data_IF_849519145216
#
_entry.id   IF_849519145216
#
_cell.length_a   1.000
_cell.length_b   1.000
_cell.length_c   1.000
_cell.angle_alpha   90.00
_cell.angle_beta   90.00
_cell.angle_gamma   90.00
#
_symmetry.space_group_name_H-M   'P 1'
#
loop_
_entity.id
_entity.type
_entity.pdbx_description
1 polymer ?
#
# COMPACT_ATOMS: atom_id res chain seq x y z
N UNK A 1 -34.10 1.00 -25.85
CA UNK A 1 -33.03 0.86 -26.06
C UNK A 1 -32.15 1.83 -26.08
N UNK A 2 -31.39 2.46 -25.15
CA UNK A 2 -30.47 3.30 -25.00
C UNK A 2 -29.01 3.22 -26.08
N UNK A 3 -29.38 4.04 -26.99
CA UNK A 3 -28.47 4.06 -28.10
C UNK A 3 -28.20 5.31 -28.33
N UNK A 4 -26.43 5.49 -29.02
CA UNK A 4 -25.29 6.49 -29.33
C UNK A 4 -25.59 6.35 -30.68
N UNK A 5 -25.32 7.88 -31.41
CA UNK A 5 -24.60 7.95 -32.56
C UNK A 5 -23.78 7.82 -32.70
N UNK A 6 -23.17 7.64 -34.00
CA UNK A 6 -21.76 7.84 -34.59
C UNK A 6 -20.85 8.91 -33.96
N UNK A 7 -21.31 9.85 -34.40
CA UNK A 7 -20.90 11.23 -33.83
C UNK A 7 -20.54 11.16 -31.89
N UNK A 8 -21.65 10.82 -31.44
CA UNK A 8 -21.86 10.75 -29.38
C UNK A 8 -20.76 9.52 -28.99
N UNK A 9 -20.68 8.79 -29.76
CA UNK A 9 -19.87 7.99 -29.37
C UNK A 9 -18.06 8.01 -29.70
N UNK A 10 -17.82 8.80 -30.94
CA UNK A 10 -16.96 9.18 -31.17
C UNK A 10 -16.50 10.22 -30.66
N UNK A 11 -17.13 11.56 -29.82
CA UNK A 11 -16.83 12.44 -28.69
C UNK A 11 -16.39 11.74 -27.81
N UNK A 12 -17.29 10.91 -27.06
CA UNK A 12 -17.46 10.17 -25.75
C UNK A 12 -15.82 9.34 -25.52
N UNK A 13 -15.79 8.86 -26.60
CA UNK A 13 -14.31 7.87 -26.86
C UNK A 13 -13.31 8.86 -27.01
N UNK A 14 -13.27 9.90 -27.18
CA UNK A 14 -12.33 11.31 -28.08
C UNK A 14 -11.39 10.83 -29.45
N UNK A 15 -12.31 10.48 -30.15
CA UNK A 15 -11.80 10.08 -31.61
C UNK A 15 -12.56 10.62 -32.79
N UNK A 16 -11.90 10.64 -33.75
CA UNK A 16 -12.72 10.80 -35.04
C UNK A 16 -13.60 9.66 -35.50
N UNK A 17 -14.87 10.30 -35.93
CA UNK A 17 -15.77 9.70 -36.57
C UNK A 17 -15.37 8.55 -37.48
N UNK A 18 -14.24 8.42 -38.48
CA UNK A 18 -13.75 7.56 -39.12
C UNK A 18 -12.83 6.45 -38.04
N UNK A 19 -12.63 6.55 -36.82
CA UNK A 19 -11.79 5.67 -35.90
C UNK A 19 -13.01 5.28 -35.90
N UNK A 20 -14.38 5.36 -35.79
CA UNK A 20 -15.49 4.40 -35.28
C UNK A 20 -15.87 3.69 -36.25
N UNK A 21 -16.05 3.80 -37.05
CA UNK A 21 -16.13 2.64 -38.35
C UNK A 21 -14.67 1.39 -38.80
N UNK A 22 -13.73 2.04 -38.22
CA UNK A 22 -12.29 1.33 -38.25
C UNK A 22 -12.29 0.41 -36.60
N UNK A 23 -12.92 0.50 -35.90
CA UNK A 23 -13.94 -0.23 -34.58
C UNK A 23 -15.08 -0.97 -35.15
N UNK A 24 -16.24 -1.09 -35.72
CA UNK A 24 -17.17 -1.52 -36.24
C UNK A 24 -16.19 -2.44 -37.22
N UNK A 25 -15.37 -2.26 -38.25
CA UNK A 25 -14.69 -3.22 -39.05
C UNK A 25 -14.10 -4.25 -38.73
N UNK A 26 -13.73 -4.16 -37.54
CA UNK A 26 -12.38 -4.79 -36.55
C UNK A 26 -13.52 -6.01 -35.90
N UNK A 27 -14.80 -5.47 -36.18
CA UNK A 27 -15.25 -6.54 -34.86
C UNK A 27 -15.29 -5.76 -33.01
N UNK A 28 -14.94 -4.75 -33.33
CA UNK A 28 -14.77 -4.09 -31.66
C UNK A 28 -15.61 -3.79 -30.91
N UNK A 29 -16.54 -3.23 -31.94
CA UNK A 29 -18.09 -1.95 -31.79
C UNK A 29 -18.94 -3.07 -32.83
N UNK A 30 -20.21 -2.96 -32.14
CA UNK A 30 -21.50 -3.42 -32.67
C UNK A 30 -22.50 -2.20 -33.65
N UNK A 31 -22.41 -1.97 -34.80
CA UNK A 31 -23.47 -0.94 -34.92
C UNK A 31 -24.97 -1.56 -35.65
N UNK A 32 -25.75 -1.01 -35.13
CA UNK A 32 -27.38 -1.24 -35.81
C UNK A 32 -28.08 -0.46 -36.79
N UNK A 33 -28.37 -0.25 -37.76
CA UNK A 33 -28.71 1.17 -38.79
C UNK A 33 -30.14 0.98 -38.26
N UNK A 34 -30.50 2.24 -37.96
CA UNK A 34 -32.03 3.12 -37.48
C UNK A 34 -32.80 2.92 -38.60
N UNK A 35 -34.31 2.93 -38.44
CA UNK A 35 -34.90 2.31 -39.25
C UNK A 35 -35.32 3.22 -40.69
N UNK A 36 -34.55 3.96 -41.39
CA UNK A 36 -34.58 4.70 -42.38
C UNK A 36 -33.33 4.16 -43.17
N UNK A 37 -32.23 3.57 -42.40
CA UNK A 37 -30.93 3.11 -42.83
C UNK A 37 -29.73 4.00 -43.21
N UNK A 38 -30.02 5.19 -42.43
CA UNK A 38 -28.96 6.41 -42.45
C UNK A 38 -27.92 6.80 -41.40
N UNK A 39 -28.27 6.18 -40.37
CA UNK A 39 -27.61 6.44 -39.07
C UNK A 39 -27.47 5.01 -38.33
N UNK A 40 -25.66 4.79 -38.01
CA UNK A 40 -25.18 3.84 -37.54
C UNK A 40 -25.65 3.99 -36.04
N UNK A 41 -26.53 2.88 -34.77
CA UNK A 41 -26.51 3.27 -33.89
C UNK A 41 -26.12 2.25 -32.79
N UNK A 42 -25.44 2.73 -31.72
CA UNK A 42 -24.44 1.91 -30.97
C UNK A 42 -25.22 1.36 -29.59
N UNK A 43 -25.53 0.47 -29.41
CA UNK A 43 -25.94 0.00 -27.83
C UNK A 43 -24.80 1.06 -26.93
N UNK A 44 -25.56 1.73 -25.69
CA UNK A 44 -24.71 2.54 -24.76
C UNK A 44 -23.47 1.66 -24.16
N UNK A 45 -24.47 0.39 -23.41
CA UNK A 45 -23.58 -0.50 -22.56
C UNK A 45 -22.73 -1.01 -23.52
N UNK A 46 -22.69 -1.57 -24.70
CA UNK A 46 -21.13 -1.39 -25.14
C UNK A 46 -20.12 -0.36 -25.85
N UNK A 47 -20.88 0.70 -25.81
CA UNK A 47 -19.53 1.55 -25.68
C UNK A 47 -18.88 1.82 -24.67
N UNK A 48 -19.89 1.61 -23.37
CA UNK A 48 -19.48 2.16 -22.15
C UNK A 48 -18.03 0.87 -21.45
N UNK A 49 -18.55 -0.37 -21.92
CA UNK A 49 -17.95 -1.47 -21.76
C UNK A 49 -16.50 -1.42 -22.43
N UNK A 50 -16.80 -0.88 -23.63
CA UNK A 50 -15.27 -0.88 -24.66
C UNK A 50 -14.52 0.14 -24.55
N UNK A 51 -15.35 1.87 -23.99
CA UNK A 51 -14.85 2.74 -23.14
C UNK A 51 -13.97 2.42 -21.96
N UNK A 52 -14.26 1.56 -21.19
CA UNK A 52 -13.71 0.75 -19.67
C UNK A 52 -12.82 -0.64 -20.30
N UNK A 53 -12.66 -1.10 -21.35
CA UNK A 53 -11.57 -1.94 -21.85
C UNK A 53 -10.22 -0.90 -22.48
N UNK A 54 -10.88 0.21 -23.21
CA UNK A 54 -10.33 1.01 -23.63
C UNK A 54 -8.95 1.54 -22.59
N UNK A 55 -9.67 2.15 -21.75
CA UNK A 55 -9.09 3.10 -20.60
C UNK A 55 -8.77 2.00 -19.50
N UNK A 56 -8.59 1.23 -19.44
CA UNK A 56 -7.95 -0.01 -18.86
C UNK A 56 -6.77 -0.44 -19.68
N UNK A 57 -6.36 -0.06 -20.84
CA UNK A 57 -5.58 -0.39 -22.36
C UNK A 57 -4.23 0.51 -21.15
N UNK A 58 -4.21 1.34 -20.44
CA UNK A 58 -2.79 1.95 -20.38
C UNK A 58 -2.23 1.60 -18.77
N UNK A 59 -3.34 0.64 -18.15
CA UNK A 59 -2.67 0.16 -17.10
C UNK A 59 -2.83 -1.51 -17.07
N UNK A 60 -1.37 -2.12 -17.02
CA UNK A 60 -1.36 -3.64 -17.08
C UNK A 60 -2.10 -4.37 -16.46
N UNK A 61 -3.56 -4.93 -17.02
CA UNK A 61 -3.99 -5.95 -16.05
C UNK A 61 -3.44 -6.70 -15.47
N UNK A 62 -3.25 -6.71 -13.97
CA UNK A 62 -2.38 -7.59 -13.25
C UNK A 62 -3.50 -8.82 -12.59
N UNK A 63 -3.13 -10.05 -12.47
CA UNK A 63 -4.22 -11.12 -11.69
C UNK A 63 -3.29 -11.31 -10.80
N UNK A 64 -3.70 -11.63 -9.50
CA UNK A 64 -3.40 -11.75 -8.44
C UNK A 64 -4.41 -12.38 -7.58
N UNK A 65 -3.99 -14.00 -6.58
CA UNK A 65 -4.75 -14.46 -6.20
C UNK A 65 -4.00 -13.79 -4.71
N UNK A 66 -3.50 -12.98 -4.43
CA UNK A 66 -2.74 -12.35 -3.43
C UNK A 66 -3.96 -11.96 -2.00
N UNK A 67 -4.67 -10.92 -3.07
CA UNK A 67 -5.53 -9.74 -2.07
C UNK A 67 -7.18 -9.61 -2.65
N UNK A 68 -8.15 -9.65 -2.44
CA UNK A 68 -9.33 -9.54 -2.86
C UNK A 68 -9.79 -8.09 -2.21
N UNK A 69 -10.21 -7.09 -2.85
CA UNK A 69 -11.15 -6.08 -2.31
C UNK A 69 -12.26 -6.41 -3.26
N UNK A 70 -13.66 -6.39 -1.92
CA UNK A 70 -15.03 -6.70 -2.67
C UNK A 70 -15.96 -6.17 -1.43
N UNK A 71 -16.39 -5.26 -1.91
CA UNK A 71 -17.69 -4.80 -1.52
C UNK A 71 -17.63 -4.44 0.16
N UNK A 72 -16.05 -3.40 0.23
CA UNK A 72 -15.63 -2.50 0.89
C UNK A 72 -14.98 -3.61 2.26
N UNK A 73 -15.20 -4.60 1.46
CA UNK A 73 -13.98 -6.22 3.05
C UNK A 73 -12.83 -6.03 1.70
N UNK A 74 -11.84 -6.51 2.59
CA UNK A 74 -10.67 -6.86 2.71
C UNK A 74 -9.76 -8.17 2.74
N UNK A 75 -9.56 -9.05 2.11
CA UNK A 75 -9.15 -10.87 2.07
C UNK A 75 -8.21 -10.93 1.86
N UNK A 76 -6.97 -11.81 2.56
CA UNK A 76 -5.87 -12.04 1.92
C UNK A 76 -6.41 -13.35 1.94
N UNK A 77 -6.03 -13.98 0.17
CA UNK A 77 -5.81 -15.48 0.23
C UNK A 77 -7.62 -16.30 0.50
N UNK A 78 -8.22 -15.17 0.33
CA UNK A 78 -9.44 -16.12 0.74
C UNK A 78 -9.60 -15.63 2.12
N UNK A 79 -9.40 -15.17 2.86
CA UNK A 79 -9.30 -15.30 4.64
C UNK A 79 -9.53 -13.26 4.39
N UNK A 80 -10.63 -13.27 5.54
CA UNK A 80 -11.29 -11.81 6.07
C UNK A 80 -9.74 -11.21 6.26
N UNK A 81 -9.37 -10.19 5.93
CA UNK A 81 -7.92 -9.36 7.01
C UNK A 81 -8.32 -8.50 8.04
N UNK A 82 -9.47 -8.36 8.38
CA UNK A 82 -10.07 -7.91 9.41
C UNK A 82 -10.31 -8.40 10.32
N UNK A 83 -10.61 -9.25 10.31
CA UNK A 83 -10.63 -11.01 11.36
C UNK A 83 -9.45 -11.45 11.75
N UNK A 84 -8.26 -11.46 10.60
CA UNK A 84 -6.52 -12.19 11.06
C UNK A 84 -6.32 -10.54 11.58
N UNK A 85 -6.52 -9.60 11.36
CA UNK A 85 -5.50 -8.76 12.54
C UNK A 85 -6.32 -9.26 13.93
N UNK A 86 -7.24 -9.47 14.18
CA UNK A 86 -7.64 -9.65 15.81
C UNK A 86 -7.16 -11.10 16.31
N UNK A 87 -7.00 -12.08 15.45
CA UNK A 87 -7.03 -13.38 15.69
C UNK A 87 -5.94 -13.92 15.25
N UNK A 88 -5.10 -13.31 14.54
CA UNK A 88 -3.61 -13.93 14.11
C UNK A 88 -2.34 -12.72 14.06
N UNK A 89 -1.11 -13.82 14.16
CA UNK A 89 0.00 -12.59 13.98
C UNK A 89 0.32 -12.36 12.72
N UNK A 90 0.83 -11.24 12.76
CA UNK A 90 1.86 -11.24 11.88
C UNK A 90 2.67 -11.90 10.98
N UNK A 91 3.09 -12.85 12.04
CA UNK A 91 4.44 -13.57 11.19
C UNK A 91 3.28 -14.82 10.72
N UNK A 92 2.21 -15.29 10.80
CA UNK A 92 1.30 -15.77 10.45
C UNK A 92 0.28 -15.70 9.04
N UNK A 93 0.32 -14.16 9.05
CA UNK A 93 -0.27 -13.47 7.91
C UNK A 93 0.75 -13.43 6.86
N UNK A 94 1.97 -13.35 7.00
CA UNK A 94 3.09 -13.13 6.21
C UNK A 94 3.26 -14.66 5.54
N UNK A 95 3.57 -15.86 6.22
CA UNK A 95 3.67 -17.17 5.57
C UNK A 95 2.20 -17.05 5.26
N UNK A 96 1.18 -16.39 5.17
CA UNK A 96 -0.24 -17.16 4.40
C UNK A 96 -0.10 -16.79 3.10
N UNK A 97 0.19 -15.30 3.10
CA UNK A 97 1.38 -14.22 1.92
C UNK A 97 1.94 -15.10 0.71
N UNK A 98 2.67 -15.83 1.37
CA UNK A 98 3.90 -16.64 0.85
C UNK A 98 3.73 -17.67 0.51
N UNK A 99 2.86 -18.67 1.30
CA UNK A 99 2.90 -19.93 1.04
C UNK A 99 1.42 -20.38 0.86
N UNK A 100 0.51 -19.44 0.93
CA UNK A 100 -1.11 -20.03 0.85
C UNK A 100 -1.54 -20.56 2.81
N UNK A 101 -0.63 -20.88 3.18
CA UNK A 101 -1.35 -21.91 4.72
C UNK A 101 -0.74 -20.49 5.82
N UNK A 102 -1.96 -20.38 6.58
CA UNK A 102 -1.96 -20.01 7.73
C UNK A 102 -1.10 -20.64 9.03
N UNK A 103 0.18 -20.44 9.05
CA UNK A 103 0.66 -21.18 10.39
C UNK A 103 1.93 -19.99 10.62
N UNK A 104 2.21 -20.35 12.12
CA UNK A 104 2.87 -19.22 12.86
C UNK A 104 4.71 -19.53 12.50
N UNK A 105 5.39 -18.88 12.47
CA UNK A 105 6.83 -19.26 11.73
C UNK A 105 7.09 -18.02 12.16
N UNK A 106 8.27 -18.69 12.86
CA UNK A 106 9.17 -17.32 14.15
C UNK A 106 9.97 -16.91 12.66
N UNK A 107 10.38 -15.36 13.02
CA UNK A 107 11.06 -14.20 12.10
C UNK A 107 12.12 -14.18 13.16
N UNK A 108 13.19 -14.84 13.19
CA UNK A 108 14.31 -14.37 13.83
C UNK A 108 15.68 -14.05 12.55
N UNK A 109 16.66 -13.02 13.11
CA UNK A 109 17.46 -12.04 12.40
C UNK A 109 18.96 -13.38 12.12
N UNK A 110 19.32 -13.27 11.25
CA UNK A 110 20.65 -14.25 11.34
C UNK A 110 21.98 -13.05 11.90
N UNK A 111 22.76 -13.86 13.02
CA UNK A 111 23.19 -12.89 13.55
C UNK A 111 24.40 -11.98 12.97
N UNK A 112 25.13 -12.54 11.90
CA UNK A 112 25.73 -12.23 10.89
C UNK A 112 25.56 -10.82 10.09
N UNK A 113 24.01 -11.22 9.99
CA UNK A 113 23.38 -10.40 8.92
C UNK A 113 23.17 -9.20 9.84
N UNK A 114 22.46 -9.23 11.16
CA UNK A 114 21.88 -8.66 11.87
C UNK A 114 23.65 -7.62 12.39
N UNK A 115 24.49 -7.80 12.72
CA UNK A 115 25.80 -7.15 12.98
C UNK A 115 26.36 -6.42 11.90
N UNK A 116 25.91 -6.91 10.46
CA UNK A 116 26.18 -5.84 9.56
C UNK A 116 25.28 -4.77 9.36
N UNK A 117 23.73 -5.01 9.34
CA UNK A 117 22.87 -4.10 9.34
C UNK A 117 22.91 -2.96 10.52
N UNK A 118 23.85 -3.31 11.72
CA UNK A 118 23.71 -2.12 12.86
C UNK A 118 24.69 -1.74 12.36
N UNK A 119 26.00 -1.90 11.96
CA UNK A 119 27.06 -1.37 11.50
C UNK A 119 27.07 -0.37 10.79
N UNK A 120 26.43 -0.88 9.43
CA UNK A 120 25.70 0.06 8.35
C UNK A 120 25.20 1.49 8.68
N UNK A 121 23.88 1.35 9.52
CA UNK A 121 22.89 2.17 10.06
C UNK A 121 23.80 2.96 11.35
N UNK A 122 24.90 2.86 11.66
CA UNK A 122 25.29 3.07 12.39
C UNK A 122 25.82 5.08 12.22
N UNK A 123 26.57 5.01 10.92
CA UNK A 123 27.20 6.26 10.89
C UNK A 123 25.85 7.29 10.07
N UNK A 124 25.10 6.82 10.24
CA UNK A 124 23.62 7.41 9.60
C UNK A 124 23.22 8.80 10.57
N UNK A 125 23.29 10.13 9.98
CA UNK A 125 22.74 11.09 10.66
C UNK A 125 21.46 10.77 11.56
N UNK A 126 21.36 11.16 13.18
CA UNK A 126 20.60 11.05 14.05
C UNK A 126 18.90 11.50 13.02
N UNK A 127 18.77 12.48 12.42
CA UNK A 127 17.81 12.61 11.91
C UNK A 127 17.31 11.71 10.66
N UNK A 128 18.20 10.77 9.76
CA UNK A 128 17.68 10.02 9.60
C UNK A 128 16.36 8.80 9.98
N UNK A 129 15.31 8.96 9.13
CA UNK A 129 13.90 8.48 9.17
C UNK A 129 14.13 6.82 9.31
N UNK A 130 13.73 6.17 10.01
CA UNK A 130 13.35 4.59 10.16
C UNK A 130 13.65 4.10 8.56
N UNK A 131 12.75 4.68 7.75
CA UNK A 131 12.66 4.18 6.59
C UNK A 131 13.71 4.27 5.53
N UNK A 132 14.70 5.13 5.64
CA UNK A 132 16.20 5.42 5.02
C UNK A 132 16.88 4.42 5.62
N UNK A 133 16.63 4.28 6.90
CA UNK A 133 17.40 3.08 7.65
C UNK A 133 17.31 1.31 7.61
N UNK A 134 16.18 1.50 6.71
CA UNK A 134 15.47 0.49 6.21
C UNK A 134 16.18 -0.34 4.76
N UNK A 135 15.99 1.18 3.79
CA UNK A 135 17.28 0.90 3.02
C UNK A 135 17.88 0.67 2.46
N UNK A 136 18.77 1.01 4.07
CA UNK A 136 20.94 0.84 3.73
C UNK A 136 20.05 -0.75 4.32
N UNK A 137 19.82 -1.38 5.48
CA UNK A 137 19.74 -2.55 5.85
C UNK A 137 19.47 -3.42 4.76
N UNK A 138 18.47 -3.24 4.28
CA UNK A 138 17.90 -4.22 2.60
C UNK A 138 19.37 -4.46 1.78
N UNK A 139 19.87 -2.77 1.62
CA UNK A 139 20.97 -2.84 0.74
C UNK A 139 22.36 -3.32 0.75
N UNK A 140 22.26 -3.77 2.56
CA UNK A 140 23.81 -4.27 2.81
C UNK A 140 23.29 -5.89 2.70
N UNK A 141 22.01 -6.31 3.39
CA UNK A 141 21.44 -7.96 2.98
C UNK A 141 21.82 -8.25 1.94
N UNK A 142 21.28 -7.69 0.82
CA UNK A 142 21.30 -8.04 -0.68
C UNK A 142 23.04 -8.18 -1.37
N UNK A 143 23.73 -7.22 -0.49
CA UNK A 143 25.68 -7.20 -1.01
C UNK A 143 25.94 -8.50 -0.03
N UNK A 144 25.18 -8.82 1.34
CA UNK A 144 26.16 -10.02 1.88
C UNK A 144 25.83 -11.31 1.39
N UNK A 145 24.54 -11.39 0.86
CA UNK A 145 23.80 -12.85 0.31
C UNK A 145 24.44 -13.37 -1.16
N UNK A 146 25.56 -14.44 -1.05
CA UNK A 146 25.98 -14.52 -2.29
C UNK A 146 24.83 -15.22 -3.04
N UNK A 147 23.72 -15.94 -2.43
CA UNK A 147 22.55 -16.59 -2.84
C UNK A 147 21.47 -15.66 -3.38
N UNK A 148 21.55 -14.53 -3.35
CA UNK A 148 20.35 -13.20 -3.66
C UNK A 148 19.58 -13.92 -4.87
N UNK A 149 20.19 -14.27 -6.12
CA UNK A 149 19.94 -14.84 -6.92
C UNK A 149 18.75 -16.12 -6.86
N UNK A 150 18.94 -16.60 -6.04
CA UNK A 150 18.04 -17.92 -5.95
C UNK A 150 16.53 -17.53 -5.54
N UNK A 151 15.46 -17.62 -6.74
CA UNK A 151 14.05 -17.17 -6.40
C UNK A 151 13.49 -18.20 -6.94
N UNK A 152 13.71 -19.65 -6.02
CA UNK A 152 12.69 -20.40 -5.58
C UNK A 152 11.76 -19.76 -4.96
N UNK A 153 10.55 -20.70 -4.32
CA UNK A 153 9.51 -20.01 -3.33
C UNK A 153 9.87 -20.11 -2.19
N UNK A 154 11.04 -20.72 -1.99
CA UNK A 154 11.65 -21.84 -0.35
C UNK A 154 12.56 -20.69 -0.49
N UNK A 155 13.22 -20.28 -1.32
CA UNK A 155 14.47 -19.46 -1.11
C UNK A 155 13.89 -18.05 -0.71
N UNK A 156 13.09 -17.66 -1.52
CA UNK A 156 12.56 -16.27 -1.35
C UNK A 156 11.81 -15.83 0.20
N UNK A 157 11.10 -16.92 0.30
CA UNK A 157 10.11 -17.70 1.78
C UNK A 157 11.41 -17.09 2.92
N UNK A 158 12.45 -18.15 3.01
CA UNK A 158 13.77 -18.08 3.92
C UNK A 158 14.44 -16.40 3.93
N UNK A 159 14.18 -16.06 2.71
CA UNK A 159 15.22 -14.40 2.49
C UNK A 159 14.16 -13.39 3.04
N UNK A 160 12.70 -13.98 2.95
CA UNK A 160 11.65 -12.76 3.66
C UNK A 160 11.60 -12.67 4.99
N UNK A 161 11.53 -14.11 5.55
CA UNK A 161 11.58 -14.26 7.35
C UNK A 161 13.30 -13.57 7.65
N UNK A 162 14.06 -13.59 7.20
CA UNK A 162 15.54 -13.20 7.77
C UNK A 162 15.66 -12.02 7.19
N UNK A 163 14.79 -11.24 6.29
CA UNK A 163 15.06 -9.52 5.90
C UNK A 163 14.01 -9.15 6.89
N UNK A 164 12.77 -9.42 6.97
CA UNK A 164 12.00 -8.67 7.97
C UNK A 164 12.35 -8.68 9.57
N UNK A 165 13.03 -9.75 9.75
CA UNK A 165 13.31 -10.13 11.51
C UNK A 165 14.91 -8.85 11.47
N UNK A 166 15.68 -8.92 10.62
CA UNK A 166 16.73 -7.55 10.28
C UNK A 166 16.33 -6.41 10.00
N UNK A 167 15.22 -6.03 9.51
CA UNK A 167 15.10 -4.58 9.61
C UNK A 167 14.12 -4.06 10.40
N UNK A 168 13.55 -4.96 11.54
CA UNK A 168 13.11 -4.71 12.71
C UNK A 168 14.31 -4.25 13.63
N UNK A 169 14.98 -5.48 13.91
CA UNK A 169 16.13 -6.22 14.89
C UNK A 169 17.18 -4.77 14.66
N UNK A 170 17.53 -4.14 13.40
CA UNK A 170 18.62 -3.38 13.40
C UNK A 170 18.02 -2.16 13.51
N UNK A 171 16.69 -1.62 13.31
CA UNK A 171 16.45 -0.51 14.22
C UNK A 171 17.29 0.14 16.02
N UNK A 172 17.58 1.12 15.18
CA UNK A 172 17.46 1.72 17.03
C UNK A 172 16.75 1.25 18.04
N UNK A 173 17.29 0.99 19.21
CA UNK A 173 16.90 0.69 20.55
C UNK A 173 17.10 1.28 21.65
N UNK A 174 16.48 1.57 22.51
CA UNK A 174 16.88 1.70 24.01
C UNK A 174 17.99 0.80 24.59
N UNK A 175 19.23 0.99 25.34
CA UNK A 175 20.16 0.14 25.42
C UNK A 175 20.04 -1.13 26.44
N UNK A 176 18.71 -1.45 26.84
CA UNK A 176 18.49 -2.69 27.57
C UNK A 176 17.31 -3.24 26.85
N UNK A 177 17.03 -3.30 25.82
CA UNK A 177 16.29 -4.05 24.98
C UNK A 177 16.49 -5.30 25.17
N UNK A 178 15.60 -6.23 25.44
CA UNK A 178 15.78 -7.89 24.95
C UNK A 178 15.16 -8.05 24.09
N UNK A 179 15.19 -8.52 22.89
CA UNK A 179 14.59 -8.68 21.56
C UNK A 179 13.83 -9.15 22.15
N UNK A 180 12.28 -9.08 21.83
CA UNK A 180 11.29 -9.88 22.16
C UNK A 180 11.31 -10.92 20.58
N UNK A 181 10.51 -11.98 21.06
CA UNK A 181 10.07 -13.03 20.06
C UNK A 181 9.61 -12.61 18.54
N UNK A 182 7.85 -11.84 19.32
CA UNK A 182 7.19 -11.41 18.26
C UNK A 182 7.37 -10.24 18.00
N UNK A 183 7.33 -10.15 15.95
CA UNK A 183 7.87 -9.10 15.45
C UNK A 183 7.22 -7.68 16.10
N UNK A 184 5.75 -7.72 16.30
CA UNK A 184 5.38 -6.39 16.92
C UNK A 184 5.77 -6.24 18.00
N UNK A 185 6.23 -6.88 18.87
CA UNK A 185 6.81 -6.68 20.00
C UNK A 185 8.26 -5.92 20.25
N UNK A 186 8.49 -6.25 19.02
CA UNK A 186 10.24 -5.99 18.75
C UNK A 186 10.41 -4.69 17.84
N UNK A 187 9.04 -4.40 16.80
CA UNK A 187 9.31 -2.93 16.53
C UNK A 187 8.40 -2.13 17.66
N UNK A 188 7.84 -2.34 18.46
CA UNK A 188 7.35 -1.35 19.22
C UNK A 188 8.37 -0.96 20.24
N UNK A 189 9.16 -1.76 20.50
CA UNK A 189 10.63 -1.05 21.63
C UNK A 189 11.31 -0.72 20.78
N UNK A 190 11.44 -0.22 19.19
CA UNK A 190 12.34 0.88 18.65
C UNK A 190 11.29 1.87 18.10
N UNK A 191 9.98 1.97 18.14
CA UNK A 191 9.10 3.20 17.83
C UNK A 191 9.10 4.25 19.41
N UNK A 192 8.56 3.39 20.11
CA UNK A 192 7.99 3.98 21.42
C UNK A 192 9.13 3.96 22.76
N UNK A 193 9.33 5.28 23.39
CA UNK A 193 10.29 5.23 24.89
C UNK A 193 9.79 4.03 26.08
N UNK A 194 8.89 4.01 25.62
CA UNK A 194 8.20 3.77 27.38
C UNK A 194 7.62 2.17 26.71
N UNK A 195 7.92 0.85 27.56
CA UNK A 195 7.45 -0.23 27.39
C UNK A 195 5.99 -0.42 27.31
N UNK A 196 5.64 -1.11 25.72
CA UNK A 196 4.15 -1.29 25.32
C UNK A 196 3.25 -2.75 26.47
N UNK A 197 2.32 -2.48 26.53
CA UNK A 197 1.70 -3.56 27.23
C UNK A 197 1.28 -4.71 26.28
N UNK A 198 0.78 -5.87 26.80
CA UNK A 198 0.50 -6.66 25.46
C UNK A 198 -0.65 -6.32 24.74
N UNK A 199 -1.87 -5.32 25.05
CA UNK A 199 -2.41 -4.85 24.34
C UNK A 199 -1.97 -4.14 23.46
N UNK A 200 -1.01 -2.95 23.52
CA UNK A 200 -0.32 -2.39 22.62
C UNK A 200 0.20 -3.25 21.50
N UNK A 201 1.13 -4.08 21.95
CA UNK A 201 1.65 -4.73 20.65
C UNK A 201 0.62 -5.65 20.18
N UNK A 202 -0.67 -6.10 20.60
CA UNK A 202 -1.72 -6.37 19.54
C UNK A 202 -2.39 -5.49 19.07
N UNK A 203 -2.71 -4.18 18.98
CA UNK A 203 -3.09 -2.98 18.06
C UNK A 203 -1.73 -2.93 17.20
N UNK A 204 -0.50 -3.22 17.54
CA UNK A 204 0.94 -2.66 16.20
C UNK A 204 0.66 -4.09 15.55
N UNK A 205 0.47 -5.31 16.09
CA UNK A 205 0.24 -6.80 15.55
C UNK A 205 -1.12 -6.18 14.28
N UNK A 206 -2.10 -5.85 15.01
CA UNK A 206 -3.13 -5.45 14.18
C UNK A 206 -2.88 -4.94 12.81
N UNK A 207 -2.04 -3.28 13.14
CA UNK A 207 -2.04 -2.43 12.41
C UNK A 207 -0.83 -3.20 11.32
N UNK A 208 0.05 -3.92 10.91
CA UNK A 208 0.70 -4.47 10.42
C UNK A 208 -0.05 -5.70 9.55
N UNK A 209 -0.85 -6.68 10.06
CA UNK A 209 -1.72 -7.39 9.47
C UNK A 209 -2.41 -6.50 8.89
N UNK A 210 -3.28 -5.76 9.01
CA UNK A 210 -4.08 -4.62 7.75
C UNK A 210 -3.35 -4.07 7.23
N UNK A 211 -2.17 -4.15 6.80
CA UNK A 211 -1.30 -3.15 6.10
C UNK A 211 -0.26 -4.31 5.18
N UNK A 212 -0.30 -5.61 5.51
CA UNK A 212 0.53 -6.44 4.98
C UNK A 212 0.50 -6.67 3.35
N UNK A 213 -0.79 -6.51 3.04
CA UNK A 213 -0.92 -6.46 0.85
C UNK A 213 -2.24 -5.15 0.93
N UNK A 214 -2.30 -5.15 -0.08
CA UNK A 214 -3.29 -4.34 -0.87
C UNK A 214 -3.41 -4.02 -2.51
N UNK A 215 -4.22 -4.89 -2.58
CA UNK A 215 -3.92 -4.83 -3.94
C UNK A 215 -2.97 -4.27 -5.02
N UNK A 216 -2.86 -3.50 -5.73
CA UNK A 216 -1.70 -3.13 -6.89
C UNK A 216 -1.80 -1.52 -6.49
N UNK A 217 -1.00 -1.28 -5.30
CA UNK A 217 -0.79 -0.01 -4.97
C UNK A 217 0.78 -0.04 -6.04
N UNK A 218 0.90 1.74 -5.68
CA UNK A 218 2.39 1.88 -6.11
C UNK A 218 3.30 1.08 -6.17
N UNK A 219 3.68 1.61 -4.90
CA UNK A 219 4.81 0.78 -3.95
C UNK A 219 4.53 -0.86 -4.58
N UNK A 220 3.72 -2.02 -4.51
CA UNK A 220 3.23 -3.39 -5.17
C UNK A 220 3.78 -3.05 -6.51
N UNK A 221 3.17 -2.21 -7.73
CA UNK A 221 3.74 -1.99 -8.59
C UNK A 221 5.02 -2.13 -8.89
N UNK A 222 5.75 -0.99 -8.38
CA UNK A 222 7.60 -1.26 -8.33
C UNK A 222 8.30 -2.59 -7.96
N UNK A 223 7.62 -3.01 -7.07
CA UNK A 223 7.92 -4.34 -6.89
C UNK A 223 7.57 -5.20 -8.10
N UNK A 224 6.87 -5.68 -8.23
CA UNK A 224 5.77 -6.40 -9.30
C UNK A 224 7.30 -6.23 -10.46
N UNK A 225 6.82 -4.51 -10.91
CA UNK A 225 8.16 -4.29 -12.37
C UNK A 225 9.56 -5.13 -11.86
N UNK A 226 10.36 -4.99 -11.10
CA UNK A 226 11.54 -5.38 -10.30
C UNK A 226 11.45 -7.07 -10.60
N UNK A 227 10.75 -7.82 -9.86
CA UNK A 227 10.67 -8.90 -9.62
C UNK A 227 10.40 -9.91 -11.26
N UNK A 228 9.40 -9.35 -12.09
CA UNK A 228 9.35 -9.87 -13.60
C UNK A 228 10.88 -9.70 -14.17
N UNK A 229 11.84 -8.64 -14.03
CA UNK A 229 13.15 -8.76 -14.71
C UNK A 229 13.73 -9.80 -13.73
N UNK A 230 13.07 -10.62 -13.31
CA UNK A 230 14.04 -11.57 -12.03
C UNK A 230 15.20 -11.25 -11.41
N UNK A 231 14.87 -9.55 -10.89
CA UNK A 231 15.57 -9.20 -9.81
C UNK A 231 15.79 -10.20 -8.52
N UNK A 232 16.28 -9.80 -7.59
CA UNK A 232 16.52 -10.35 -6.38
C UNK A 232 15.40 -10.28 -5.40
N UNK A 233 15.05 -11.10 -4.35
CA UNK A 233 13.50 -10.28 -3.22
C UNK A 233 14.04 -9.15 -2.57
N UNK A 234 15.68 -9.06 -2.12
CA UNK A 234 15.98 -7.82 -1.66
C UNK A 234 15.61 -6.29 -2.49
N UNK A 235 16.50 -6.27 -4.22
CA UNK A 235 15.98 -5.46 -5.24
C UNK A 235 14.14 -5.13 -5.32
N UNK A 236 13.64 -6.34 -4.79
CA UNK A 236 12.40 -6.49 -5.20
C UNK A 236 11.64 -5.61 -3.69
N UNK A 237 12.10 -5.43 -2.44
CA UNK A 237 11.46 -4.86 -1.23
C UNK A 237 12.01 -3.28 -1.28
N UNK A 238 13.65 -3.28 -2.08
CA UNK A 238 14.42 -1.87 -2.58
C UNK A 238 14.10 -1.16 -3.06
N UNK A 239 12.57 -2.02 -4.12
CA UNK A 239 11.55 -1.44 -5.36
C UNK A 239 10.62 -0.65 -4.72
N UNK A 240 10.22 -1.58 -3.61
CA UNK A 240 9.07 -1.10 -2.87
C UNK A 240 8.92 0.00 -1.98
N UNK A 241 9.82 0.23 -1.59
CA UNK A 241 10.61 0.93 -0.40
C UNK A 241 10.59 2.46 -1.42
N UNK A 242 11.07 2.34 -2.21
CA UNK A 242 11.63 3.44 -3.33
C UNK A 242 10.54 4.03 -3.43
N UNK A 243 9.44 3.61 -3.44
CA UNK A 243 7.93 4.27 -4.35
C UNK A 243 6.74 4.18 -2.75
N UNK A 244 7.46 3.72 -1.87
CA UNK A 244 6.16 4.49 -0.80
C UNK A 244 7.12 5.47 -0.25
N UNK A 245 8.16 6.02 -0.31
CA UNK A 245 8.91 7.04 0.62
C UNK A 245 7.58 8.62 -0.77
N UNK A 246 7.07 8.16 -1.49
CA UNK A 246 6.30 9.43 -1.91
C UNK A 246 5.24 9.50 -0.69
N UNK A 247 5.28 11.20 -1.25
CA UNK A 247 4.10 11.71 -0.23
C UNK A 247 1.98 11.44 -0.30
N UNK A 248 2.28 10.68 -1.59
CA UNK A 248 0.70 10.45 -2.10
C UNK A 248 0.63 8.99 -1.46
N UNK A 249 1.38 8.09 -0.93
CA UNK A 249 1.74 6.94 -0.55
C UNK A 249 1.89 6.46 0.92
N UNK A 250 2.99 5.91 1.48
CA UNK A 250 3.64 5.75 2.86
C UNK A 250 3.49 6.95 3.42
N UNK A 251 4.54 7.71 3.03
CA UNK A 251 4.66 9.25 3.44
C UNK A 251 3.35 9.72 3.71
N UNK A 252 2.17 9.26 3.50
CA UNK A 252 0.74 10.29 4.10
C UNK A 252 0.49 9.91 5.44
N UNK A 253 0.91 9.11 6.29
CA UNK A 253 0.56 8.90 7.51
C UNK A 253 1.13 10.22 8.44
N UNK A 254 2.49 10.30 7.82
CA UNK A 254 3.55 11.35 8.31
C UNK A 254 2.34 12.59 8.41
N UNK A 255 1.67 13.05 7.39
CA UNK A 255 1.12 14.46 6.79
C UNK A 255 -0.40 14.26 7.72
N UNK A 256 -0.76 13.06 7.96
CA UNK A 256 -2.06 12.99 9.11
C UNK A 256 -1.49 12.99 10.58
N UNK A 257 -0.37 12.67 10.81
CA UNK A 257 0.22 13.12 11.71
C UNK A 257 0.37 14.33 12.29
N UNK A 258 0.83 15.37 11.31
CA UNK A 258 1.54 16.49 11.15
C UNK A 258 -0.48 17.36 11.34
N UNK A 259 -1.38 16.73 10.60
CA UNK A 259 -2.50 17.35 10.78
C UNK A 259 -3.25 16.88 12.04
N UNK A 260 -3.12 15.68 12.90
CA UNK A 260 -3.58 15.66 14.46
C UNK A 260 -2.85 16.23 15.32
N UNK A 261 -1.34 16.70 15.37
CA UNK A 261 -0.47 17.78 15.96
C UNK A 261 -1.15 18.87 16.27
N UNK A 262 -1.16 19.76 14.60
CA UNK A 262 -2.19 20.69 14.55
C UNK A 262 -3.52 20.53 15.14
N UNK A 263 -3.99 19.90 15.20
CA UNK A 263 -5.69 19.95 15.70
C UNK A 263 -5.48 19.57 17.32
N UNK A 264 -4.73 18.95 18.13
CA UNK A 264 -4.29 19.05 19.11
C UNK A 264 -3.82 20.18 19.93
N UNK A 265 -3.10 21.02 19.14
CA UNK A 265 -2.79 21.99 19.89
C UNK A 265 -3.81 23.54 19.62
N UNK A 266 -4.81 22.70 19.76
CA UNK A 266 -6.25 23.97 18.87
C UNK A 266 -7.16 23.56 20.22
N UNK A 267 -7.92 24.94 20.43
CA UNK A 267 -8.78 24.19 21.45
C UNK A 267 -10.26 23.70 20.73
N UNK A 268 -10.57 24.22 19.58
CA UNK A 268 -11.30 22.90 18.61
C UNK A 268 -10.69 22.43 17.48
N UNK A 269 -10.68 21.29 17.52
CA UNK A 269 -9.47 20.25 16.41
C UNK A 269 -9.66 20.52 15.38
N UNK A 270 -11.31 20.86 14.81
CA UNK A 270 -12.06 21.23 13.63
C UNK A 270 -11.37 22.65 13.06
N UNK A 271 -10.82 23.40 13.63
CA UNK A 271 -10.38 24.30 12.89
C UNK A 271 -8.85 24.38 12.16
N UNK A 272 -8.34 22.97 12.76
CA UNK A 272 -6.80 22.76 11.84
C UNK A 272 -7.62 22.38 10.30
N UNK A 273 -8.46 21.36 10.14
CA UNK A 273 -9.65 21.36 9.05
C UNK A 273 -9.39 22.13 8.14
N UNK A 274 -10.55 23.31 8.55
CA UNK A 274 -11.14 24.41 8.51
C UNK A 274 -9.92 25.30 7.67
N UNK A 275 -8.74 25.20 7.92
CA UNK A 275 -7.55 26.07 7.85
C UNK A 275 -6.43 25.59 6.69
N UNK A 276 -6.96 24.19 6.11
CA UNK A 276 -5.94 23.46 5.34
C UNK A 276 -7.51 23.90 3.94
N UNK A 277 -8.32 23.37 4.29
CA UNK A 277 -9.55 23.92 3.67
C UNK A 277 -9.40 25.56 2.97
N UNK A 278 -9.38 26.13 3.53
CA UNK A 278 -9.20 27.59 3.20
C UNK A 278 -8.07 27.75 2.64
N UNK A 279 -6.58 27.55 2.62
CA UNK A 279 -6.09 27.21 2.14
C UNK A 279 -6.37 26.19 0.18
N UNK A 280 -7.16 25.88 -0.12
CA UNK A 280 -6.94 25.03 -0.92
C UNK A 280 -6.16 23.51 -0.45
N UNK A 281 -5.97 22.95 0.76
CA UNK A 281 -4.97 22.01 0.81
C UNK A 281 -5.73 20.54 0.88
N UNK A 282 -5.44 19.68 0.37
CA UNK A 282 -5.77 18.48 0.87
C UNK A 282 -5.99 17.95 2.22
N UNK A 283 -6.86 17.68 2.66
CA UNK A 283 -6.71 16.86 4.26
C UNK A 283 -6.36 15.51 4.28
N UNK A 284 -5.56 15.39 5.48
CA UNK A 284 -4.13 13.92 5.20
C UNK A 284 -5.34 13.02 5.86
N UNK A 285 -5.32 11.57 5.72
CA UNK A 285 -5.79 10.80 6.53
C UNK A 285 -7.06 10.52 6.27
N UNK A 286 -7.50 11.04 4.95
CA UNK A 286 -9.47 11.38 4.94
C UNK A 286 -9.04 10.52 3.35
N UNK A 287 -10.45 9.80 2.87
CA UNK A 287 -10.86 9.23 1.50
C UNK A 287 -9.81 8.20 1.32
N UNK A 288 -10.48 7.34 0.48
CA UNK A 288 -9.72 6.49 -0.10
C UNK A 288 -10.34 5.68 -1.51
N UNK A 289 -9.41 5.92 -2.49
CA UNK A 289 -10.43 5.34 -3.70
C UNK A 289 -11.16 3.88 -3.70
N UNK A 290 -10.63 2.76 -3.62
CA UNK A 290 -10.90 1.74 -3.21
C UNK A 290 -12.16 1.66 -2.53
N UNK A 291 -12.29 2.46 -0.77
CA UNK A 291 -13.38 2.20 -0.16
C UNK A 291 -14.36 3.79 -0.41
N UNK A 292 -15.00 3.95 -1.04
CA UNK A 292 -15.95 5.53 -0.83
C UNK A 292 -16.47 5.20 0.30
N UNK A 293 -17.02 4.01 0.92
CA UNK A 293 -17.91 4.33 1.90
C UNK A 293 -17.30 4.19 3.13
N UNK A 294 -15.99 4.33 3.11
CA UNK A 294 -15.25 4.13 4.59
C UNK A 294 -13.86 3.29 4.23
N UNK A 295 -12.91 3.30 5.12
CA UNK A 295 -11.74 2.18 4.92
C UNK A 295 -12.18 1.43 6.28
N UNK A 296 -12.22 -0.29 6.03
CA UNK A 296 -12.57 -0.71 6.89
C UNK A 296 -11.25 -1.09 7.71
N UNK A 297 -10.49 -1.05 7.34
CA UNK A 297 -8.89 -0.87 8.00
C UNK A 297 -8.65 0.15 9.08
N UNK A 298 -9.13 1.69 8.92
CA UNK A 298 -9.49 2.68 9.47
C UNK A 298 -10.51 2.52 10.37
N UNK A 299 -11.39 1.58 10.32
CA UNK A 299 -12.52 1.40 10.91
C UNK A 299 -11.72 0.57 12.38
N UNK A 300 -11.36 -0.57 12.05
CA UNK A 300 -11.09 -1.38 13.12
C UNK A 300 -9.91 -1.37 13.76
N UNK A 301 -8.72 -0.50 13.41
CA UNK A 301 -7.85 -0.01 13.94
C UNK A 301 -8.29 1.48 14.90
N UNK A 302 -9.12 2.29 14.63
CA UNK A 302 -9.31 3.44 15.52
C UNK A 302 -9.78 2.74 16.27
N UNK A 303 -10.80 1.66 16.08
CA UNK A 303 -11.78 0.99 17.48
C UNK A 303 -11.10 -0.34 18.24
N UNK A 304 -9.60 -0.21 18.06
CA UNK A 304 -8.81 -0.78 18.47
C UNK A 304 -7.98 0.23 19.87
N UNK A 305 -7.96 1.10 19.12
CA UNK A 305 -7.36 2.01 20.30
C UNK A 305 -8.03 2.84 21.10
N UNK A 306 -8.23 3.04 22.49
CA UNK A 306 -8.19 3.25 23.87
C UNK A 306 -9.13 5.14 23.39
N UNK A 307 -9.30 5.40 24.92
CA UNK A 307 -9.24 6.83 24.67
C UNK A 307 -8.04 8.07 24.66
N UNK A 308 -7.24 7.63 23.98
CA UNK A 308 -6.21 8.45 24.05
C UNK A 308 -6.49 9.92 23.30
N UNK A 309 -5.69 10.84 23.83
CA UNK A 309 -6.06 12.30 23.21
C UNK A 309 -6.12 12.55 21.56
N UNK A 310 -4.93 12.11 20.72
CA UNK A 310 -5.35 11.73 19.57
C UNK A 310 -6.28 10.72 18.87
N UNK A 311 -6.69 9.98 19.35
CA UNK A 311 -7.60 9.35 19.05
C UNK A 311 -8.83 10.15 19.11
N UNK A 312 -9.20 10.68 20.24
CA UNK A 312 -10.27 11.73 20.59
C UNK A 312 -10.67 12.55 19.87
N UNK A 313 -9.66 13.33 19.44
CA UNK A 313 -9.30 14.01 18.13
C UNK A 313 -9.83 13.56 16.82
N UNK A 314 -9.15 12.54 16.56
CA UNK A 314 -9.53 11.70 15.08
C UNK A 314 -10.62 11.25 14.91
N UNK A 315 -11.32 11.22 15.98
CA UNK A 315 -12.93 10.86 16.02
C UNK A 315 -13.81 11.79 16.17
N UNK A 316 -13.42 12.90 16.41
CA UNK A 316 -14.30 14.56 15.93
C UNK A 316 -13.25 14.83 14.79
N UNK A 317 -12.87 14.82 14.59
CA UNK A 317 -12.35 15.42 12.86
C UNK A 317 -13.13 14.41 11.69
N UNK A 318 -13.25 13.29 12.05
CA UNK A 318 -13.53 11.91 11.13
C UNK A 318 -15.32 12.65 11.16
N UNK A 319 -15.91 12.98 12.54
CA UNK A 319 -17.51 12.99 12.25
C UNK A 319 -17.64 14.10 11.40
N UNK A 320 -17.03 15.48 12.01
CA UNK A 320 -17.08 16.47 11.38
C UNK A 320 -17.17 16.48 9.90
N UNK A 321 -16.12 16.25 9.41
CA UNK A 321 -15.87 15.34 7.72
C UNK A 321 -17.20 14.40 7.47
N UNK A 322 -17.16 13.54 8.29
CA UNK A 322 -18.49 13.00 7.67
C UNK A 322 -20.03 13.41 7.33
N UNK A 323 -20.11 14.30 8.08
CA UNK A 323 -21.55 14.85 8.42
C UNK A 323 -21.98 16.13 7.11
N UNK A 324 -20.17 16.82 7.26
CA UNK A 324 -20.39 17.32 6.34
C UNK A 324 -19.72 17.45 4.85
N UNK A 325 -19.29 16.46 4.71
CA UNK A 325 -18.93 15.86 3.33
C UNK A 325 -18.71 14.56 2.87
N UNK A 326 -19.18 14.06 3.61
CA UNK A 326 -19.60 12.27 3.35
C UNK A 326 -18.34 11.31 2.84
N UNK A 327 -16.90 11.93 3.48
CA UNK A 327 -15.58 11.72 3.36
C UNK A 327 -15.48 11.12 4.58
N UNK A 328 -14.85 9.62 4.43
CA UNK A 328 -14.76 8.89 5.82
C UNK A 328 -12.99 8.81 6.01
N UNK A 329 -12.69 8.45 6.87
CA UNK A 329 -11.11 8.21 7.77
C UNK A 329 -10.88 7.50 6.83
N UNK A 330 -9.36 6.99 6.31
CA UNK A 330 -8.63 5.95 5.81
C UNK A 330 -7.09 5.57 7.28
N UNK A 331 -6.38 4.49 6.53
CA UNK A 331 -5.94 3.99 7.29
C UNK A 331 -4.43 4.66 8.08
N UNK A 332 -4.66 5.77 7.13
CA UNK A 332 -3.10 7.01 7.66
C UNK A 332 -3.38 7.73 8.61
N UNK A 333 -4.83 8.42 9.04
CA UNK A 333 -5.65 8.92 10.15
C UNK A 333 -5.51 8.00 11.13
N UNK A 334 -5.61 6.78 11.65
CA UNK A 334 -5.60 5.85 12.45
C UNK A 334 -4.15 5.19 12.44
N UNK A 335 -2.98 5.18 11.99
CA UNK A 335 -1.54 5.20 12.16
C UNK A 335 -1.69 5.96 13.21
N UNK A 336 -1.84 7.51 12.37
CA UNK A 336 -1.52 8.69 12.72
C UNK A 336 -1.72 9.35 14.14
N UNK A 337 -3.30 9.11 14.64
CA UNK A 337 -3.24 8.41 16.01
C UNK A 337 -3.15 7.43 16.90
N UNK A 338 -2.85 6.56 16.36
CA UNK A 338 -1.71 5.39 17.24
C UNK A 338 -0.55 5.62 17.73
N UNK A 339 0.05 6.50 16.37
CA UNK A 339 1.81 6.72 16.95
C UNK A 339 1.84 7.78 17.69
N UNK A 340 0.40 9.02 18.19
CA UNK A 340 0.91 9.65 18.41
C UNK A 340 -0.16 9.70 20.14
N UNK A 341 -0.82 8.76 20.37
CA UNK A 341 -1.29 8.86 21.34
C UNK A 341 0.24 7.57 22.45
N UNK A 342 0.89 7.31 21.47
CA UNK A 342 1.99 5.95 21.96
C UNK A 342 3.58 7.21 21.74
N UNK A 343 3.29 7.92 21.54
CA UNK A 343 4.43 9.14 21.72
C UNK A 343 5.84 8.56 20.80
N UNK A 344 5.08 7.87 19.57
CA UNK A 344 6.07 7.62 18.49
C UNK A 344 6.87 8.50 18.14
N UNK A 345 7.79 8.35 17.00
CA UNK A 345 8.50 9.58 16.09
C UNK A 345 7.44 9.64 14.82
N UNK A 346 7.41 11.19 14.07
CA UNK A 346 6.09 11.24 12.98
C UNK A 346 6.12 10.56 11.67
N UNK A 347 7.73 9.78 11.78
CA UNK A 347 8.13 8.20 10.50
C UNK A 347 7.76 7.69 11.07
N UNK A 348 6.82 6.66 12.25
CA UNK A 348 6.74 5.89 12.93
C UNK A 348 5.62 4.82 11.84
N UNK A 349 4.11 5.66 11.79
CA UNK A 349 2.95 5.44 10.63
C UNK A 349 3.67 4.67 9.53
N UNK A 350 5.01 5.39 8.86
CA UNK A 350 5.53 4.84 7.41
C UNK A 350 6.14 3.57 7.72
N UNK A 351 6.89 3.77 8.99
CA UNK A 351 7.76 2.47 9.18
C UNK A 351 7.14 1.15 9.69
N UNK A 352 5.88 1.57 10.22
CA UNK A 352 5.04 0.11 10.74
C UNK A 352 4.58 -0.34 8.91
N UNK A 353 3.96 0.52 8.27
CA UNK A 353 3.45 0.51 7.05
C UNK A 353 4.54 -0.20 5.98
N UNK A 354 6.27 -0.09 5.89
CA UNK A 354 7.13 -0.17 5.25
C UNK A 354 7.34 -1.94 6.13
N UNK A 355 7.28 -1.84 6.78
CA UNK A 355 7.52 -3.61 7.51
C UNK A 355 6.21 -4.33 7.07
N UNK A 356 5.24 -4.05 7.66
CA UNK A 356 3.99 -4.57 7.22
C UNK A 356 4.21 -5.03 5.89
N UNK A 357 4.16 -4.04 4.42
CA UNK A 357 4.25 -4.12 3.19
C UNK A 357 5.06 -4.80 2.76
N UNK A 358 6.42 -5.37 3.07
CA UNK A 358 7.28 -5.99 2.81
C UNK A 358 6.63 -7.57 2.53
N UNK A 359 6.04 -7.94 3.81
CA UNK A 359 5.44 -9.38 3.22
C UNK A 359 4.82 -9.52 2.02
N UNK A 360 3.75 -8.49 1.60
CA UNK A 360 3.13 -8.31 0.39
C UNK A 360 3.88 -8.40 -0.93
N UNK A 361 4.93 -7.48 -0.50
CA UNK A 361 5.68 -7.22 -1.89
C UNK A 361 6.34 -8.54 -2.14
N UNK A 362 7.23 -9.15 -1.70
CA UNK A 362 7.38 -10.33 -1.44
C UNK A 362 6.22 -11.97 -2.14
N UNK A 363 5.10 -11.43 -1.56
CA UNK A 363 4.10 -12.57 -2.39
C UNK A 363 4.15 -12.20 -3.47
N UNK A 364 4.14 -10.85 -3.69
CA UNK A 364 3.95 -10.64 -5.23
C UNK A 364 4.84 -11.14 -6.39
N UNK A 365 6.32 -10.92 -6.00
CA UNK A 365 7.12 -11.37 -6.14
C UNK A 365 7.13 -13.08 -6.46
N UNK A 366 6.62 -13.41 -5.54
CA UNK A 366 6.75 -14.62 -6.17
C UNK A 366 5.57 -15.21 -6.94
N UNK A 367 4.60 -14.38 -7.50
CA UNK A 367 3.77 -14.56 -8.19
C UNK A 367 4.22 -14.37 -9.71
N UNK A 368 5.17 -13.19 -10.19
CA UNK A 368 5.71 -12.60 -10.76
C UNK A 368 6.99 -13.66 -11.18
N UNK A 369 7.78 -14.18 -10.61
CA UNK A 369 9.07 -15.23 -10.12
C UNK A 369 8.06 -16.23 -11.08
N UNK A 370 7.08 -17.21 -10.83
CA UNK A 370 6.13 -17.80 -12.06
C UNK A 370 5.18 -17.39 -12.99
N UNK A 371 5.73 -16.29 -13.27
CA UNK A 371 5.05 -15.55 -14.85
C UNK A 371 6.08 -15.12 -15.49
N UNK A 372 5.73 -14.98 -16.88
CA UNK A 372 6.53 -15.07 -18.23
C UNK A 372 7.30 -13.30 -17.85
N UNK A 373 8.45 -13.31 -18.22
CA UNK A 373 9.41 -12.37 -17.44
C UNK A 373 9.24 -11.09 -18.48
N UNK A 374 9.68 -10.07 -18.16
CA UNK A 374 9.53 -8.77 -18.74
C UNK A 374 8.27 -8.55 -18.98
N UNK A 375 7.20 -8.54 -18.38
CA UNK A 375 5.90 -8.73 -18.59
C UNK A 375 5.61 -7.33 -18.83
N UNK A 376 6.13 -6.35 -17.97
CA UNK A 376 5.82 -4.98 -18.14
C UNK A 376 6.54 -3.69 -18.44
N UNK A 377 6.55 -4.42 -20.31
CA UNK A 377 7.24 -3.24 -20.80
C UNK A 377 6.55 -2.09 -21.70
N UNK A 378 6.05 -1.29 -21.58
CA UNK A 378 5.06 -0.69 -21.99
C UNK A 378 6.30 0.21 -23.14
N UNK A 379 5.10 0.77 -23.87
CA UNK A 379 5.56 1.51 -25.64
C UNK A 379 5.73 3.18 -25.36
N UNK A 380 6.55 3.30 -25.27
CA UNK A 380 6.19 4.55 -25.22
C UNK A 380 6.12 5.50 -26.52
N UNK A 381 5.37 6.75 -26.29
CA UNK A 381 4.94 7.13 -27.19
C UNK A 381 5.68 9.03 -27.59
N UNK A 382 6.67 8.85 -28.48
CA UNK A 382 7.40 9.89 -28.33
C UNK A 382 6.13 11.27 -29.03
N UNK A 383 6.83 12.37 -27.93
CA UNK A 383 6.35 13.42 -27.60
C UNK A 383 6.76 14.92 -28.05
N UNK A 384 8.31 14.80 -28.39
CA UNK A 384 9.41 15.76 -28.48
C UNK A 384 8.95 16.52 -29.80
N UNK A 385 10.17 17.38 -29.73
CA UNK A 385 10.46 17.77 -31.42
C UNK A 385 11.11 16.98 -32.39
N UNK A 386 9.87 16.70 -33.63
CA UNK A 386 10.64 15.14 -34.75
C UNK A 386 12.17 16.05 -34.81
N UNK A 387 13.04 14.98 -35.54
CA UNK A 387 14.21 15.44 -36.05
C UNK A 387 13.91 15.89 -37.51
N UNK A 388 14.35 17.20 -37.67
CA UNK A 388 14.68 17.91 -39.23
C UNK A 388 15.01 16.81 -40.58
#
# INVERSE_FOLDING_TARGET
MDTLTTDQVAERLGVKPATIYAYVSRGLLHSVRNGDGKVSLFARSEVEAFEAKRKGRGTPNIQTGLTLISDGALFYRGHDAIALATTASFESVANLLWTGTLVHSDLTPPPELLELAVAVTAPLPPAARHTDRLRVIVAAAAAADPLRFDITPAAVVTTGRSLLATMVTALPAPPRLVAPSRLAANLWARLADEPGTAADHDILNAALVLLADHDIAASTLAARVAASTRAHPYAVVGAGLAALDGPLHGAASGLAHELLTDALSRRDPVEAVATRLRTGETIPGFGHRLYPNGDPRAKILLGLLGNGPATACAHEIADAMRTRSGIHPNIDLALAAFTLDHGMPPDAGETIFAIARTAGWLAHALEEYGDRPSRFRPSGRYAGRTPA
#
